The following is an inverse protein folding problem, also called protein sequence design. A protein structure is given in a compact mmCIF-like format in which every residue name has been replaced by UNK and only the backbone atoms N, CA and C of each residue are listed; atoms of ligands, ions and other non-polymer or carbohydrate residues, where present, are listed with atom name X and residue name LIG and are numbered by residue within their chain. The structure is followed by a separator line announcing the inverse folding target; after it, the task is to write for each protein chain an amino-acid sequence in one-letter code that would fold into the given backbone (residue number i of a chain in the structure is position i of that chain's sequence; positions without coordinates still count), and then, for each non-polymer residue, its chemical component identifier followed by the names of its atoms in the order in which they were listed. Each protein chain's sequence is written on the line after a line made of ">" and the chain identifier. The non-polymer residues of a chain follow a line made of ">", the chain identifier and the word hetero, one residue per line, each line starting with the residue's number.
data_IF_303648591970
#
_entry.id   IF_303648591970
#
_cell.length_a   1.000
_cell.length_b   1.000
_cell.length_c   1.000
_cell.angle_alpha   90.00
_cell.angle_beta   90.00
_cell.angle_gamma   90.00
#
_symmetry.space_group_name_H-M   'P 1'
#
loop_
_entity.id
_entity.type
_entity.pdbx_description
1 polymer ?
#
# COMPACT_ATOMS: atom_id res chain seq x y z
N UNK A 1 -6.32 -32.02 -20.28
CA UNK A 1 -5.36 -32.57 -19.07
C UNK A 1 -5.04 -34.14 -19.58
N UNK A 2 -3.43 -34.53 -19.11
CA UNK A 2 -3.76 -35.67 -19.22
C UNK A 2 -4.02 -36.85 -18.47
N UNK A 3 -4.46 -37.92 -19.02
CA UNK A 3 -4.81 -39.21 -17.67
C UNK A 3 -3.61 -40.15 -17.89
N UNK A 4 -2.72 -40.55 -17.12
CA UNK A 4 -1.48 -41.35 -17.33
C UNK A 4 -2.45 -42.94 -16.09
N UNK A 5 -1.81 -43.83 -16.08
CA UNK A 5 -1.70 -44.92 -15.07
C UNK A 5 -0.82 -45.43 -14.22
N UNK A 6 -1.00 -45.11 -12.80
CA UNK A 6 0.18 -45.25 -12.32
C UNK A 6 0.05 -46.23 -10.82
N UNK A 7 1.04 -47.06 -10.37
CA UNK A 7 0.74 -48.03 -9.36
C UNK A 7 1.08 -47.12 -7.72
N UNK A 8 0.15 -47.17 -6.94
CA UNK A 8 0.62 -46.65 -5.96
C UNK A 8 2.24 -47.50 -4.90
N UNK A 9 2.81 -47.30 -4.21
CA UNK A 9 4.07 -47.38 -3.59
C UNK A 9 3.88 -47.46 -2.48
N UNK A 10 3.75 -46.13 -2.17
CA UNK A 10 3.69 -45.55 -0.48
C UNK A 10 2.75 -44.74 -0.20
N UNK A 11 2.38 -44.90 1.17
CA UNK A 11 0.91 -43.14 1.67
C UNK A 11 1.72 -42.78 2.80
N UNK A 12 1.67 -41.25 2.56
CA UNK A 12 2.38 -40.63 3.55
C UNK A 12 1.23 -39.84 4.11
N UNK A 13 0.42 -39.84 4.88
CA UNK A 13 -0.65 -39.22 5.10
C UNK A 13 -1.58 -38.39 4.07
N UNK A 14 -1.67 -37.30 3.82
CA UNK A 14 -2.37 -37.05 2.87
C UNK A 14 -1.94 -36.91 0.98
N UNK A 15 -0.39 -37.67 1.41
CA UNK A 15 0.24 -37.60 -0.36
C UNK A 15 0.51 -39.49 -0.49
N UNK A 16 0.22 -39.56 -1.76
CA UNK A 16 0.83 -40.87 -1.80
C UNK A 16 1.80 -40.55 -3.25
N UNK A 17 2.82 -41.72 -3.12
CA UNK A 17 3.95 -41.79 -4.10
C UNK A 17 3.70 -42.79 -4.87
N UNK A 18 3.04 -42.46 -6.33
CA UNK A 18 3.16 -43.64 -7.34
C UNK A 18 4.12 -43.57 -8.41
N UNK A 19 3.85 -44.74 -9.24
CA UNK A 19 5.32 -45.37 -10.09
C UNK A 19 4.22 -44.84 -11.33
N UNK A 20 4.40 -44.12 -12.43
CA UNK A 20 4.03 -44.33 -14.08
C UNK A 20 4.37 -44.92 -14.41
N UNK A 21 3.39 -45.58 -15.56
CA UNK A 21 3.88 -46.22 -16.94
C UNK A 21 5.32 -46.41 -17.61
N UNK A 22 5.90 -45.13 -17.27
CA UNK A 22 7.23 -44.29 -17.40
C UNK A 22 8.29 -44.40 -16.60
N UNK A 23 7.86 -45.59 -15.46
CA UNK A 23 8.67 -45.99 -14.37
C UNK A 23 9.48 -44.24 -13.70
N UNK A 24 8.51 -43.28 -14.03
CA UNK A 24 8.92 -41.94 -13.25
C UNK A 24 8.29 -42.22 -11.78
N UNK A 25 8.71 -41.74 -10.52
CA UNK A 25 8.01 -41.60 -9.08
C UNK A 25 7.22 -39.94 -9.40
N UNK A 26 5.99 -40.39 -8.44
CA UNK A 26 5.30 -38.74 -8.88
C UNK A 26 4.88 -38.91 -7.31
N UNK A 27 4.33 -37.45 -7.00
CA UNK A 27 4.27 -37.38 -5.53
C UNK A 27 2.65 -36.42 -5.38
N UNK A 28 1.51 -37.52 -5.36
CA UNK A 28 -0.04 -36.92 -5.96
C UNK A 28 -0.69 -36.57 -4.84
N UNK A 29 -1.41 -36.27 -4.41
CA UNK A 29 -2.45 -35.97 -3.44
C UNK A 29 -3.37 -36.67 -3.14
N UNK A 30 -3.54 -37.14 -2.39
CA UNK A 30 -4.58 -38.67 -2.02
C UNK A 30 -6.09 -38.31 -2.24
N UNK A 31 -6.48 -38.22 -3.42
CA UNK A 31 -7.82 -38.15 -3.52
C UNK A 31 -8.94 -39.39 -3.47
N UNK A 32 -8.66 -40.48 -3.31
CA UNK A 32 -8.98 -41.74 -3.40
C UNK A 32 -8.40 -42.53 -2.08
N UNK A 33 -8.93 -43.57 -1.60
CA UNK A 33 -8.56 -44.20 -0.24
C UNK A 33 -7.82 -45.71 -1.31
N UNK A 34 -6.87 -45.28 -2.01
CA UNK A 34 -6.17 -46.28 -2.58
C UNK A 34 -5.39 -46.96 -1.52
N UNK A 35 -5.33 -48.46 -2.11
CA UNK A 35 -4.02 -48.89 -1.28
C UNK A 35 -2.38 -49.58 -2.11
N UNK A 36 -1.70 -49.67 -1.44
CA UNK A 36 -0.54 -49.66 -1.86
C UNK A 36 -0.36 -50.84 -2.72
N UNK A 37 -0.22 -50.90 -3.67
CA UNK A 37 0.43 -52.09 -5.02
C UNK A 37 -1.25 -51.93 -5.65
N UNK A 38 -2.09 -50.91 -5.77
CA UNK A 38 -3.47 -50.51 -6.19
C UNK A 38 -2.87 -50.00 -7.30
N UNK A 39 -3.15 -50.08 -8.72
CA UNK A 39 -3.48 -48.93 -9.97
C UNK A 39 -4.21 -48.06 -9.75
N UNK A 40 -4.27 -46.81 -10.10
CA UNK A 40 -5.31 -45.72 -10.01
C UNK A 40 -4.36 -44.64 -11.35
N UNK A 41 -5.98 -44.28 -11.49
CA UNK A 41 -5.04 -43.29 -12.70
C UNK A 41 -5.52 -41.67 -11.83
N UNK A 42 -3.85 -41.01 -12.27
CA UNK A 42 -3.52 -39.79 -12.11
C UNK A 42 -3.88 -38.95 -13.00
N UNK A 43 -3.86 -37.39 -12.39
CA UNK A 43 -4.35 -36.46 -13.95
C UNK A 43 -3.07 -36.02 -13.62
N UNK A 44 -2.51 -35.67 -14.38
CA UNK A 44 -1.39 -35.10 -15.00
C UNK A 44 -1.72 -33.86 -15.17
N UNK A 45 -2.25 -32.53 -14.54
CA UNK A 45 -2.37 -31.20 -14.73
C UNK A 45 -1.37 -30.63 -13.45
N UNK A 46 -0.26 -29.52 -14.03
CA UNK A 46 -0.03 -28.40 -13.45
C UNK A 46 -1.23 -27.74 -13.01
N UNK A 47 -1.53 -28.16 -11.60
CA UNK A 47 -2.72 -26.78 -11.23
C UNK A 47 -1.81 -25.40 -11.10
N UNK A 48 -1.63 -25.08 -12.55
CA UNK A 48 -1.27 -23.27 -12.89
C UNK A 48 -1.92 -22.50 -11.87
N UNK A 49 -1.11 -22.40 -10.59
CA UNK A 49 -1.09 -20.35 -9.93
C UNK A 49 -0.49 -19.29 -11.21
N UNK A 50 -0.27 -20.12 -12.48
CA UNK A 50 -0.09 -18.65 -13.59
C UNK A 50 -1.41 -17.61 -14.01
N UNK A 51 -2.63 -18.00 -13.38
CA UNK A 51 -3.48 -17.26 -12.96
C UNK A 51 -3.27 -15.89 -12.10
N UNK A 52 -3.32 -16.85 -10.32
CA UNK A 52 -2.78 -15.71 -9.60
C UNK A 52 -1.50 -15.03 -9.92
N UNK A 53 -0.28 -15.28 -10.26
CA UNK A 53 0.48 -14.40 -10.57
C UNK A 53 0.50 -13.25 -11.31
N UNK A 54 -0.50 -13.64 -12.51
CA UNK A 54 -0.97 -12.11 -13.30
C UNK A 54 -1.29 -11.46 -12.39
N UNK A 55 -2.73 -12.00 -11.85
CA UNK A 55 -3.47 -10.56 -11.08
C UNK A 55 -2.65 -9.97 -10.05
N UNK A 56 -1.73 -10.96 -9.39
CA UNK A 56 -0.77 -10.02 -8.33
C UNK A 56 0.19 -9.36 -9.00
N UNK A 57 0.21 -8.68 -10.02
CA UNK A 57 0.97 -7.96 -11.01
C UNK A 57 0.03 -6.38 -10.91
N UNK A 58 -1.15 -7.14 -11.56
CA UNK A 58 -1.95 -6.08 -11.66
C UNK A 58 -2.28 -5.45 -10.49
N UNK A 59 -2.57 -6.00 -9.40
CA UNK A 59 -2.97 -5.39 -8.15
C UNK A 59 -2.29 -4.57 -7.32
N UNK A 60 -0.46 -5.21 -7.49
CA UNK A 60 0.64 -4.42 -7.48
C UNK A 60 0.86 -2.98 -7.94
N UNK A 61 0.65 -3.28 -9.81
CA UNK A 61 0.59 -1.71 -10.08
C UNK A 61 -0.53 -0.85 -9.93
N UNK A 62 -1.57 -1.26 -9.43
CA UNK A 62 -3.18 -0.81 -9.23
C UNK A 62 -2.59 0.37 -7.99
N UNK A 63 -2.29 -0.63 -6.65
CA UNK A 63 -1.73 -0.02 -5.56
C UNK A 63 -0.75 0.92 -5.62
N UNK A 64 0.46 0.73 -6.76
CA UNK A 64 1.48 1.82 -7.02
C UNK A 64 0.80 3.23 -7.52
N UNK A 65 -0.09 3.35 -8.17
CA UNK A 65 -0.76 3.90 -8.91
C UNK A 65 -1.50 4.89 -7.82
N UNK A 66 -2.30 4.03 -6.83
CA UNK A 66 -3.23 4.76 -6.24
C UNK A 66 -2.47 5.40 -5.20
N UNK A 67 -1.52 5.04 -4.28
CA UNK A 67 -0.72 5.47 -3.39
C UNK A 67 -0.38 6.65 -4.23
N UNK A 68 0.82 6.83 -4.78
CA UNK A 68 1.21 8.06 -5.60
C UNK A 68 0.70 9.34 -5.81
N UNK A 69 -0.59 8.63 -6.28
CA UNK A 69 -1.82 9.80 -6.79
C UNK A 69 -2.52 10.44 -5.30
N UNK A 70 -2.46 9.69 -3.82
CA UNK A 70 -2.87 10.02 -3.28
C UNK A 70 -1.81 10.85 -2.10
N UNK A 71 -0.66 10.13 -2.35
CA UNK A 71 0.38 10.81 -1.49
C UNK A 71 0.93 11.87 -2.22
N UNK A 72 1.11 12.13 -3.51
CA UNK A 72 1.52 13.71 -4.18
C UNK A 72 -0.22 14.74 -3.74
N UNK A 73 -1.47 14.39 -3.22
CA UNK A 73 -2.26 14.98 -2.81
C UNK A 73 -1.61 15.53 -1.22
N UNK A 74 -1.32 14.51 -0.04
CA UNK A 74 -1.51 14.60 1.08
C UNK A 74 0.05 15.72 1.01
N UNK A 75 1.04 15.06 0.41
CA UNK A 75 2.38 15.77 1.17
C UNK A 75 2.33 17.29 -0.05
N UNK A 76 1.59 17.69 -0.66
CA UNK A 76 1.83 19.21 -1.09
C UNK A 76 1.79 20.30 -0.13
N UNK A 77 3.14 20.89 -0.10
CA UNK A 77 3.45 21.25 1.15
C UNK A 77 3.00 22.69 0.34
N UNK A 78 2.09 23.63 1.93
CA UNK A 78 1.45 24.86 1.60
C UNK A 78 2.42 25.84 1.13
N UNK A 79 2.15 26.26 -0.47
CA UNK A 79 2.82 26.93 -1.12
C UNK A 79 2.50 28.96 -0.44
N UNK A 80 3.11 29.43 -0.49
CA UNK A 80 3.27 30.77 -0.27
C UNK A 80 2.62 31.64 -0.94
N UNK A 81 1.46 32.03 -1.16
CA UNK A 81 1.06 32.83 -2.54
C UNK A 81 0.86 34.58 -1.90
N UNK A 82 0.78 34.86 -0.63
CA UNK A 82 0.36 35.81 -0.35
C UNK A 82 1.23 36.68 1.08
N UNK A 83 1.63 37.81 1.33
CA UNK A 83 2.10 38.18 1.98
C UNK A 83 1.18 39.25 2.42
N UNK A 84 0.95 39.44 3.86
CA UNK A 84 0.31 40.70 4.78
C UNK A 84 1.37 41.00 5.56
N UNK A 85 1.44 42.68 5.19
CA UNK A 85 1.98 43.36 6.56
C UNK A 85 0.91 44.22 7.49
N UNK A 86 0.76 44.37 8.64
CA UNK A 86 0.16 44.95 9.30
C UNK A 86 1.06 45.65 9.79
N UNK A 87 1.05 47.46 9.57
CA UNK A 87 1.47 48.17 10.38
C UNK A 87 1.27 49.66 10.72
N UNK A 88 0.46 49.14 12.41
CA UNK A 88 -0.32 50.14 12.88
C UNK A 88 0.59 50.36 14.32
N UNK A 89 1.16 49.79 14.66
CA UNK A 89 1.78 49.51 15.67
C UNK A 89 1.11 48.65 16.75
N UNK A 90 1.22 47.49 16.75
CA UNK A 90 2.55 46.21 16.14
C UNK A 90 2.60 46.06 15.12
N UNK A 91 3.71 45.51 14.35
CA UNK A 91 4.00 45.62 12.96
C UNK A 91 4.63 44.45 13.21
N UNK A 92 3.26 43.57 11.66
CA UNK A 92 3.76 42.28 12.06
C UNK A 92 3.72 41.98 10.11
N UNK A 93 4.03 40.68 10.10
CA UNK A 93 4.11 40.63 8.79
C UNK A 93 3.63 38.81 8.54
N UNK A 94 2.71 38.60 7.97
CA UNK A 94 2.32 37.14 7.54
C UNK A 94 2.45 36.22 6.45
N UNK A 95 2.49 35.33 6.47
CA UNK A 95 3.00 34.49 5.04
C UNK A 95 1.95 33.76 5.15
N UNK A 96 0.92 33.50 4.32
CA UNK A 96 -0.54 32.68 3.71
C UNK A 96 -0.48 31.84 3.02
N UNK A 97 -0.60 30.80 2.70
CA UNK A 97 -0.99 30.03 1.50
C UNK A 97 -2.60 30.18 0.74
N UNK A 98 -2.70 29.88 -0.31
CA UNK A 98 -3.87 30.09 -1.34
C UNK A 98 -5.26 29.91 -0.91
N UNK A 99 -5.08 28.90 0.62
CA UNK A 99 -6.20 28.78 1.28
C UNK A 99 -6.35 29.84 2.61
N UNK A 100 -5.76 30.46 2.65
CA UNK A 100 -5.96 31.98 3.45
C UNK A 100 -5.35 31.60 5.01
N UNK A 101 -4.36 30.47 5.13
CA UNK A 101 -3.78 29.57 5.85
C UNK A 101 -2.43 30.04 6.39
N UNK A 102 -2.39 30.55 7.63
CA UNK A 102 -0.95 31.18 7.97
C UNK A 102 -0.06 30.33 7.98
N UNK A 103 1.07 30.04 7.00
CA UNK A 103 2.30 29.61 6.90
C UNK A 103 3.61 30.09 7.69
N UNK A 104 3.40 31.40 7.64
CA UNK A 104 4.60 31.76 8.67
C UNK A 104 4.06 33.28 9.39
N UNK A 105 5.30 33.73 10.36
CA UNK A 105 4.33 34.90 11.24
C UNK A 105 6.11 35.41 11.52
N UNK A 106 6.32 36.51 10.94
CA UNK A 106 7.41 37.45 10.92
C UNK A 106 7.14 38.50 11.83
N UNK A 107 7.93 39.31 12.80
CA UNK A 107 7.54 39.96 13.85
C UNK A 107 8.34 41.08 13.69
N UNK A 108 8.13 42.62 13.44
CA UNK A 108 8.60 43.28 13.06
C UNK A 108 9.44 44.64 14.05
N UNK A 109 8.59 44.40 15.60
CA UNK A 109 8.72 45.80 16.21
C UNK A 109 8.77 44.58 17.93
N UNK A 110 9.01 44.86 18.60
CA UNK A 110 8.83 44.79 20.00
C UNK A 110 7.63 44.80 20.48
N UNK A 111 7.18 44.82 20.17
CA UNK A 111 5.56 44.99 20.64
C UNK A 111 4.81 43.82 20.08
N UNK A 112 5.22 43.69 18.51
CA UNK A 112 5.06 42.34 17.96
C UNK A 112 5.52 41.21 18.49
N UNK A 113 6.47 41.27 19.08
CA UNK A 113 7.20 40.00 19.82
C UNK A 113 6.62 39.56 20.72
N UNK A 114 6.04 40.33 21.64
CA UNK A 114 4.95 40.27 23.05
C UNK A 114 3.95 40.29 22.63
N UNK A 115 3.14 39.79 21.49
CA UNK A 115 1.69 39.65 21.10
C UNK A 115 1.91 38.35 20.41
N UNK A 116 2.96 38.34 19.44
CA UNK A 116 3.04 36.23 19.03
C UNK A 116 3.64 35.67 20.02
N UNK A 117 4.25 36.23 20.64
CA UNK A 117 4.95 35.53 22.09
C UNK A 117 3.65 34.23 22.88
N UNK A 118 2.43 34.88 23.02
CA UNK A 118 1.27 34.39 23.19
C UNK A 118 0.37 34.10 22.71
N UNK A 119 0.47 33.71 20.85
CA UNK A 119 -0.79 33.36 20.58
C UNK A 119 0.15 32.51 19.08
N UNK A 120 -0.31 31.22 19.32
CA UNK A 120 -0.17 30.16 18.53
C UNK A 120 -1.35 29.85 17.31
N UNK A 121 -0.78 30.64 16.30
CA UNK A 121 -1.61 31.08 15.02
C UNK A 121 -0.55 30.32 13.55
N UNK A 122 0.24 29.28 13.70
CA UNK A 122 0.63 28.57 13.07
C UNK A 122 -0.24 27.23 12.57
N UNK A 123 -0.17 27.43 11.13
CA UNK A 123 -1.42 26.58 10.36
C UNK A 123 -3.13 27.01 10.97
N UNK A 124 -3.08 28.19 11.08
CA UNK A 124 -4.51 28.60 11.41
C UNK A 124 -5.11 29.74 10.57
N UNK A 125 -6.51 29.11 10.05
CA UNK A 125 -6.94 30.44 8.70
C UNK A 125 -6.98 32.09 10.05
N UNK A 126 -6.25 33.40 8.95
CA UNK A 126 -6.02 34.77 9.27
C UNK A 126 -7.10 34.83 9.49
N UNK A 127 -8.20 35.12 9.62
CA UNK A 127 -9.10 35.01 10.04
C UNK A 127 -9.45 35.63 11.81
N UNK A 128 -8.83 33.94 12.06
CA UNK A 128 -8.37 33.66 14.05
C UNK A 128 -7.14 34.79 14.75
N UNK A 129 -6.49 35.18 13.34
CA UNK A 129 -5.27 36.11 14.11
C UNK A 129 -6.21 37.74 14.05
N UNK A 130 -7.52 37.74 13.75
CA UNK A 130 -8.39 38.95 14.26
C UNK A 130 -9.11 39.32 15.26
N UNK A 131 -9.32 37.72 15.72
CA UNK A 131 -10.18 37.59 16.41
C UNK A 131 -9.68 37.86 18.26
#
# INVERSE_FOLDING_TARGET
>A
MSKIKAVVLERSGSRCTVLDENGSFRHVRRRNNANVGEEIVIQTGLIGIEGLRAWAGVAALFLMVLTTLLGWNLYQAPTAVALLSVDINPSIQFTIDAQGKLIKIDTQNEDAKKLVSKIDLKGKPIDKAFE
#
